data_IF_779010844388
#
_entry.id   IF_779010844388
#
_cell.length_a   1.000
_cell.length_b   1.000
_cell.length_c   1.000
_cell.angle_alpha   90.00
_cell.angle_beta   90.00
_cell.angle_gamma   90.00
#
_symmetry.space_group_name_H-M   'P 1'
#
loop_
_entity.id
_entity.type
_entity.pdbx_description
1 polymer ?
#
# COMPACT_ATOMS: atom_id res chain seq x y z
N UNK A 1 -9.07 0.72 -6.10
CA UNK A 1 -9.09 1.53 -5.50
C UNK A 1 -7.80 2.24 -5.08
N UNK A 2 -6.61 2.30 -6.24
CA UNK A 2 -5.47 2.93 -5.36
C UNK A 2 -4.98 4.07 -6.22
N UNK A 3 -5.24 4.65 -7.41
CA UNK A 3 -5.22 5.87 -7.92
C UNK A 3 -5.96 7.10 -7.70
N UNK A 4 -7.18 6.92 -6.58
CA UNK A 4 -7.77 7.66 -6.04
C UNK A 4 -6.70 8.67 -4.76
N UNK A 5 -5.90 8.15 -4.03
CA UNK A 5 -5.31 8.66 -2.80
C UNK A 5 -3.97 9.03 -3.63
N UNK A 6 -3.41 8.63 -4.53
CA UNK A 6 -1.69 9.41 -5.30
C UNK A 6 -2.09 10.23 -6.00
N UNK A 7 -4.04 11.03 -6.52
CA UNK A 7 -4.05 12.11 -6.77
C UNK A 7 -4.09 13.54 -6.21
N UNK A 8 -4.16 12.68 -4.85
CA UNK A 8 -4.54 14.34 -3.72
C UNK A 8 -2.87 14.84 -3.67
N UNK A 9 -3.17 16.11 -2.89
CA UNK A 9 -1.43 16.92 -3.14
C UNK A 9 -0.80 16.34 -2.14
N UNK A 10 0.61 16.28 -2.48
CA UNK A 10 1.59 15.96 -1.98
C UNK A 10 1.65 15.80 -0.07
N UNK A 11 1.43 17.27 0.28
CA UNK A 11 1.08 17.39 1.87
C UNK A 11 -0.05 16.86 2.37
N UNK A 12 -0.87 16.27 1.45
CA UNK A 12 -1.94 15.37 2.15
C UNK A 12 -2.19 14.12 3.25
N UNK A 13 -2.34 14.67 4.32
CA UNK A 13 -2.41 13.63 5.41
C UNK A 13 -2.83 12.46 5.55
N UNK A 14 -2.24 11.04 5.38
CA UNK A 14 -3.09 9.64 5.43
C UNK A 14 -2.75 8.75 6.92
N UNK A 15 -4.00 8.70 7.15
CA UNK A 15 -3.84 7.80 8.43
C UNK A 15 -4.23 6.29 8.37
N UNK A 16 -3.41 5.63 8.76
CA UNK A 16 -3.20 4.16 8.78
C UNK A 16 -4.00 3.67 10.08
N UNK A 17 -4.93 3.05 9.67
CA UNK A 17 -6.12 1.90 10.81
C UNK A 17 -4.70 1.24 11.15
N UNK A 18 -4.11 0.88 10.60
CA UNK A 18 -2.80 -0.42 11.28
C UNK A 18 -1.92 0.09 11.29
N UNK A 19 -0.79 0.64 12.04
CA UNK A 19 0.46 0.73 11.70
C UNK A 19 1.44 -0.31 12.55
N UNK A 20 2.01 -0.92 11.97
CA UNK A 20 3.21 -2.12 12.62
C UNK A 20 4.34 -1.21 13.14
N UNK A 21 4.37 -0.02 12.92
CA UNK A 21 5.76 0.68 13.68
C UNK A 21 5.19 2.03 14.35
N UNK A 22 3.97 2.25 15.21
CA UNK A 22 3.70 3.30 15.63
C UNK A 22 3.40 4.90 15.27
N UNK A 23 4.21 4.97 13.65
CA UNK A 23 3.47 6.28 12.83
C UNK A 23 2.20 5.88 12.45
N UNK A 24 1.31 6.17 12.49
CA UNK A 24 -0.36 6.24 12.46
C UNK A 24 -0.28 7.49 10.89
N UNK A 25 0.28 8.53 11.01
CA UNK A 25 0.54 9.21 9.98
C UNK A 25 1.54 9.68 9.21
N UNK A 26 1.38 9.46 7.74
CA UNK A 26 1.97 10.17 6.66
C UNK A 26 1.18 10.65 5.48
N UNK A 27 2.52 11.89 4.84
CA UNK A 27 2.13 12.42 3.46
C UNK A 27 1.87 11.35 2.24
N UNK A 28 1.20 12.03 1.70
CA UNK A 28 1.06 11.67 0.51
C UNK A 28 2.16 11.03 -0.68
N UNK A 29 3.12 12.40 -0.69
CA UNK A 29 4.17 12.60 -0.88
C UNK A 29 5.40 11.56 -0.19
N UNK A 30 5.24 11.47 0.95
CA UNK A 30 6.65 10.83 1.39
C UNK A 30 5.94 8.90 1.08
N UNK A 31 4.20 8.70 0.87
CA UNK A 31 4.13 7.36 0.26
C UNK A 31 4.87 7.04 -0.88
N UNK A 32 4.39 8.27 -1.69
CA UNK A 32 4.91 7.81 -3.24
C UNK A 32 6.58 8.08 -3.61
N UNK A 33 6.96 9.16 -2.72
CA UNK A 33 8.81 8.33 -2.91
C UNK A 33 9.31 7.36 -1.79
N UNK A 34 8.76 6.95 -0.88
CA UNK A 34 9.32 6.32 0.03
C UNK A 34 8.96 4.95 0.31
N UNK A 35 7.81 5.18 0.00
CA UNK A 35 7.15 3.60 0.59
C UNK A 35 7.51 2.27 -0.43
N UNK A 36 8.04 1.07 0.49
CA UNK A 36 8.86 0.14 -0.09
C UNK A 36 7.55 -0.75 -1.66
N UNK A 37 6.33 -0.17 -1.70
CA UNK A 37 5.53 -1.12 -2.39
C UNK A 37 5.03 0.18 -3.58
N UNK A 38 5.00 1.07 -3.52
CA UNK A 38 4.91 2.26 -3.94
C UNK A 38 6.11 3.53 -4.64
N UNK A 39 6.62 3.61 -3.44
CA UNK A 39 8.57 4.24 -4.16
C UNK A 39 8.53 3.96 -5.69
N UNK A 40 8.38 5.42 -6.63
CA UNK A 40 9.05 5.14 -7.82
C UNK A 40 8.40 4.26 -8.69
N UNK A 41 7.22 3.23 -8.69
CA UNK A 41 6.65 2.36 -9.34
C UNK A 41 5.48 2.93 -9.74
N UNK A 42 5.28 2.48 -11.41
CA UNK A 42 3.82 2.62 -11.77
C UNK A 42 2.67 1.58 -11.05
N UNK A 43 1.35 2.05 -11.27
CA UNK A 43 0.43 0.91 -11.00
C UNK A 43 0.40 -0.71 -11.48
N UNK A 44 0.85 -0.89 -12.83
CA UNK A 44 0.67 -2.02 -13.44
C UNK A 44 2.02 -2.42 -12.98
N UNK A 45 3.38 -2.20 -12.54
CA UNK A 45 4.03 -2.67 -11.62
C UNK A 45 3.89 -3.14 -10.32
N UNK A 46 3.17 -2.65 -9.84
CA UNK A 46 2.57 -2.99 -8.44
C UNK A 46 1.49 -3.86 -8.34
N UNK A 47 0.63 -3.77 -9.34
CA UNK A 47 -0.38 -5.31 -9.58
C UNK A 47 0.32 -6.69 -9.94
N UNK A 48 1.04 -6.32 -11.18
CA UNK A 48 1.86 -7.32 -11.28
C UNK A 48 2.39 -8.02 -9.99
N UNK A 49 3.39 -7.11 -9.28
CA UNK A 49 3.99 -7.80 -8.11
C UNK A 49 3.43 -8.03 -7.55
N UNK A 50 1.88 -7.47 -6.57
CA UNK A 50 1.12 -8.26 -6.09
C UNK A 50 0.33 -9.23 -6.63
N UNK A 51 0.29 -9.54 -7.56
CA UNK A 51 -0.13 -10.97 -8.52
C UNK A 51 0.75 -11.93 -8.14
N UNK A 52 1.97 -11.51 -8.21
CA UNK A 52 3.14 -12.81 -7.82
C UNK A 52 3.30 -13.07 -6.31
N UNK A 53 2.34 -12.18 -5.34
CA UNK A 53 2.76 -12.82 -4.07
C UNK A 53 1.98 -14.14 -3.60
N UNK A 54 2.78 -14.89 -2.75
CA UNK A 54 2.25 -16.03 -2.17
C UNK A 54 0.82 -16.16 -1.44
N UNK A 55 -0.03 -16.45 -1.68
CA UNK A 55 -0.87 -16.70 -0.61
C UNK A 55 -0.67 -15.91 0.72
N UNK A 56 -1.71 -15.37 1.23
CA UNK A 56 -1.37 -15.10 2.95
C UNK A 56 -1.40 -16.96 3.77
N UNK A 57 -1.02 -16.78 4.91
CA UNK A 57 -0.52 -17.64 5.28
C UNK A 57 -2.01 -18.38 6.12
N UNK A 58 -2.66 -17.34 5.98
CA UNK A 58 -3.99 -17.41 7.00
C UNK A 58 -4.97 -18.07 5.84
N UNK A 59 -4.49 -17.75 4.65
CA UNK A 59 -6.14 -18.70 3.38
C UNK A 59 -5.83 -20.05 3.94
N UNK A 60 -6.09 -20.45 4.78
CA UNK A 60 -6.33 -22.11 4.69
C UNK A 60 -7.50 -22.33 4.45
N UNK A 61 -7.99 -22.97 3.55
CA UNK A 61 -9.77 -23.35 3.18
C UNK A 61 -9.81 -24.22 4.82
N UNK A 62 -11.41 -22.95 5.17
CA UNK A 62 -11.88 -23.84 5.98
C UNK A 62 -12.38 -25.11 6.02
N UNK A 63 -11.72 -26.18 5.97
CA UNK A 63 -11.93 -27.47 5.57
C UNK A 63 -13.88 -28.06 6.32
N UNK A 64 -14.55 -28.02 4.77
CA UNK A 64 -15.94 -28.26 5.36
C UNK A 64 -16.11 -29.49 5.56
#
# INVERSE_FOLDING_TARGET
MHDVVFRLPDETLLFAGCARRGRMVATVGEQRRWHPWFGNTSRDAFLTRVASLPPRADERPAAH
#
